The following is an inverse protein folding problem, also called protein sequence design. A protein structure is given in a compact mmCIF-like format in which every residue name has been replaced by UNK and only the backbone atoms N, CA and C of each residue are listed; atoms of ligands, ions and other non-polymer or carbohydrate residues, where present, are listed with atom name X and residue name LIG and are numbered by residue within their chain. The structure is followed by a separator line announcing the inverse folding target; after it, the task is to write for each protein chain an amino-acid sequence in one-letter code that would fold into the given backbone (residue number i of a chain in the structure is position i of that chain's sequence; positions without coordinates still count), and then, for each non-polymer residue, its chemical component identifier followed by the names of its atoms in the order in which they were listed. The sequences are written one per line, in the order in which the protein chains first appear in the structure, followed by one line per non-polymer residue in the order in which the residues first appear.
data_IF_225360903923
#
_entry.id   IF_225360903923
#
_cell.length_a   1.000
_cell.length_b   1.000
_cell.length_c   1.000
_cell.angle_alpha   90.00
_cell.angle_beta   90.00
_cell.angle_gamma   90.00
#
_symmetry.space_group_name_H-M   'P 1'
#
loop_
_entity.id
_entity.type
_entity.pdbx_description
1 polymer ?
#
# COMPACT_ATOMS: atom_id res chain seq x y z
N UNK A 1 12.85 0.19 14.24
CA UNK A 1 11.55 1.33 14.12
C UNK A 1 12.01 2.59 15.57
N UNK A 2 11.66 3.62 15.23
CA UNK A 2 12.12 4.55 15.88
C UNK A 2 11.02 5.59 16.39
N UNK A 3 9.81 5.22 15.84
CA UNK A 3 8.24 5.64 15.90
C UNK A 3 7.48 4.76 16.40
N UNK A 4 6.58 5.03 16.57
CA UNK A 4 5.53 3.83 17.55
C UNK A 4 4.36 4.55 18.00
N UNK A 5 3.30 5.26 17.19
CA UNK A 5 1.96 5.52 17.97
C UNK A 5 0.40 5.21 17.47
N UNK A 6 -0.30 5.26 18.32
CA UNK A 6 -1.65 5.38 18.05
C UNK A 6 -1.97 6.48 17.82
N UNK A 7 -3.00 7.14 16.53
CA UNK A 7 -3.67 8.37 16.48
C UNK A 7 -4.97 7.69 16.38
N UNK A 8 -5.76 8.32 17.92
CA UNK A 8 -6.89 8.05 17.94
C UNK A 8 -7.91 9.08 17.69
N UNK A 9 -9.42 8.66 17.09
CA UNK A 9 -10.10 9.27 16.89
C UNK A 9 -12.05 8.87 17.45
N UNK A 10 -12.58 9.76 18.11
CA UNK A 10 -13.32 9.54 18.98
C UNK A 10 -14.64 9.80 17.68
N UNK A 11 -15.90 9.01 17.36
CA UNK A 11 -16.53 9.13 16.12
C UNK A 11 -18.38 8.74 16.56
N UNK A 12 -18.93 8.91 15.67
CA UNK A 12 -20.10 8.05 15.83
C UNK A 12 -19.95 6.74 15.70
N UNK A 13 -20.82 5.88 16.36
CA UNK A 13 -20.45 4.62 16.15
C UNK A 13 -20.71 3.65 14.61
N UNK A 14 -21.73 4.68 13.60
CA UNK A 14 -21.95 4.08 12.07
C UNK A 14 -20.39 4.78 11.28
N UNK A 15 -19.78 5.44 11.71
CA UNK A 15 -18.78 6.52 11.08
C UNK A 15 -17.64 5.22 10.67
N UNK A 16 -17.15 5.28 10.20
CA UNK A 16 -15.52 4.39 8.92
C UNK A 16 -14.49 5.36 9.76
N UNK A 17 -13.40 5.57 10.45
CA UNK A 17 -12.30 6.37 10.22
C UNK A 17 -11.52 5.24 9.11
N UNK A 18 -10.23 6.06 8.91
CA UNK A 18 -9.22 5.83 7.95
C UNK A 18 -8.44 6.57 7.50
N UNK A 19 -7.02 6.41 7.02
CA UNK A 19 -5.84 6.86 7.36
C UNK A 19 -6.02 7.37 5.64
N UNK A 20 -5.46 8.65 5.28
CA UNK A 20 -5.06 9.18 4.18
C UNK A 20 -4.03 8.98 3.23
N UNK A 21 -3.61 9.38 2.38
CA UNK A 21 -2.18 9.17 1.62
C UNK A 21 -1.14 9.67 2.14
N UNK A 22 -1.13 10.50 3.46
CA UNK A 22 -0.73 11.99 4.09
C UNK A 22 -0.67 11.04 5.53
N UNK A 23 -1.00 9.96 5.44
CA UNK A 23 -1.66 9.03 7.37
C UNK A 23 -2.45 10.31 8.29
N UNK A 24 -3.05 11.18 7.83
CA UNK A 24 -4.25 12.14 8.39
C UNK A 24 -5.27 11.25 8.71
N UNK A 25 -6.22 10.96 9.50
CA UNK A 25 -7.42 10.74 9.66
C UNK A 25 -8.61 11.34 8.70
N UNK A 26 -9.64 10.61 8.06
CA UNK A 26 -10.56 10.91 7.29
C UNK A 26 -11.94 9.90 8.04
N UNK A 27 -12.91 10.50 8.41
CA UNK A 27 -13.94 10.30 8.49
C UNK A 27 -14.67 9.86 7.16
N UNK A 28 -15.67 8.75 7.12
CA UNK A 28 -15.77 8.16 5.75
C UNK A 28 -17.03 7.73 6.30
N UNK A 29 -18.21 8.34 5.74
CA UNK A 29 -19.81 7.91 6.00
C UNK A 29 -20.22 7.42 5.03
N UNK A 30 -21.19 6.79 5.02
CA UNK A 30 -22.33 6.45 4.28
C UNK A 30 -21.44 5.98 2.50
N UNK A 31 -20.41 4.66 2.78
CA UNK A 31 -19.97 4.26 1.97
C UNK A 31 -20.84 3.64 0.14
N UNK A 32 -20.81 4.17 -0.57
CA UNK A 32 -21.88 3.63 -1.46
C UNK A 32 -20.49 2.86 -3.04
N UNK A 33 -21.31 1.88 -3.04
CA UNK A 33 -20.24 0.98 -4.31
C UNK A 33 -20.56 1.62 -5.76
N UNK A 34 -19.48 1.30 -6.48
CA UNK A 34 -19.56 1.87 -7.77
C UNK A 34 -20.69 1.33 -8.00
N UNK A 35 -21.48 2.16 -9.34
CA UNK A 35 -22.61 0.88 -10.20
C UNK A 35 -22.08 0.87 -11.66
N UNK A 36 -20.81 0.97 -12.07
CA UNK A 36 -19.88 0.65 -12.74
C UNK A 36 -18.50 0.30 -12.51
N UNK A 37 -17.41 -0.47 -12.78
CA UNK A 37 -16.26 -0.78 -12.59
C UNK A 37 -15.98 -1.74 -13.78
N UNK A 38 -15.04 -0.97 -14.62
CA UNK A 38 -14.12 -1.74 -15.89
C UNK A 38 -12.71 -2.17 -15.67
N UNK A 39 -12.31 -2.87 -16.40
CA UNK A 39 -10.83 -3.02 -16.56
C UNK A 39 -9.97 -2.59 -17.68
N UNK A 40 -8.97 -2.21 -18.00
CA UNK A 40 -8.53 -1.16 -19.61
C UNK A 40 -8.95 -2.91 -20.17
N UNK A 41 -9.05 -3.86 -19.99
CA UNK A 41 -9.46 -4.87 -21.55
C UNK A 41 -11.13 -4.88 -21.81
N UNK A 42 -12.07 -3.90 -20.81
CA UNK A 42 -13.33 -4.45 -20.88
C UNK A 42 -13.96 -5.05 -20.04
N UNK A 43 -13.34 -5.45 -18.74
CA UNK A 43 -13.64 -6.67 -17.91
C UNK A 43 -14.25 -6.44 -17.03
N UNK A 44 -15.59 -6.72 -16.89
CA UNK A 44 -16.56 -6.10 -15.94
C UNK A 44 -15.84 -6.63 -14.24
N UNK A 45 -15.20 -5.76 -13.39
CA UNK A 45 -14.88 -5.94 -11.94
C UNK A 45 -16.05 -5.68 -11.19
N UNK A 46 -16.85 -4.86 -11.29
CA UNK A 46 -17.65 -4.71 -10.14
C UNK A 46 -17.73 -5.57 -9.15
N UNK A 47 -18.13 -6.92 -9.25
CA UNK A 47 -18.48 -8.00 -8.05
C UNK A 47 -17.23 -8.11 -7.01
N UNK A 48 -16.24 -7.80 -7.68
CA UNK A 48 -14.72 -7.96 -7.20
C UNK A 48 -14.16 -6.81 -6.43
N UNK A 49 -14.98 -5.49 -6.64
CA UNK A 49 -14.57 -4.52 -6.21
C UNK A 49 -15.70 -3.56 -4.95
N UNK A 50 -17.16 -4.14 -4.98
CA UNK A 50 -18.34 -3.56 -4.54
C UNK A 50 -18.44 -3.83 -3.09
N UNK A 51 -17.60 -4.86 -2.48
CA UNK A 51 -17.58 -5.08 -1.40
C UNK A 51 -16.73 -5.80 -0.74
N UNK A 52 -16.71 -5.38 0.80
CA UNK A 52 -15.02 -6.25 1.60
C UNK A 52 -15.45 -7.54 1.88
N UNK A 53 -15.34 -8.66 0.78
CA UNK A 53 -15.31 -9.87 0.58
C UNK A 53 -14.05 -11.22 0.55
N UNK A 54 -12.71 -10.20 0.13
CA UNK A 54 -11.77 -10.93 -0.31
C UNK A 54 -11.94 -11.53 -1.67
N UNK A 55 -13.36 -11.31 -2.49
CA UNK A 55 -12.77 -11.34 -3.51
C UNK A 55 -12.30 -10.41 -5.21
N UNK A 56 -10.97 -10.15 -4.01
CA UNK A 56 -10.34 -8.87 -4.96
C UNK A 56 -9.82 -9.08 -6.60
N UNK A 57 -9.37 -7.86 -7.16
CA UNK A 57 -9.23 -7.46 -8.25
C UNK A 57 -8.03 -7.89 -8.78
N UNK A 58 -7.67 -8.28 -10.13
CA UNK A 58 -6.82 -9.16 -10.89
C UNK A 58 -6.60 -9.49 -11.78
N UNK A 59 -5.30 -8.86 -12.94
CA UNK A 59 -5.21 -8.92 -14.05
C UNK A 59 -5.49 -10.24 -14.23
N UNK A 60 -5.77 -10.49 -15.84
CA UNK A 60 -5.83 -11.85 -16.44
C UNK A 60 -4.70 -12.26 -16.98
N UNK A 61 -4.58 -13.28 -17.66
CA UNK A 61 -3.03 -14.12 -17.65
C UNK A 61 -3.10 -13.72 -18.90
N UNK A 62 -3.90 -13.31 -19.63
CA UNK A 62 -4.06 -12.84 -21.13
C UNK A 62 -3.25 -11.62 -20.60
N UNK A 63 -3.81 -10.02 -19.87
CA UNK A 63 -3.01 -8.69 -20.15
C UNK A 63 -2.09 -8.82 -19.27
N UNK A 64 -1.33 -9.99 -18.91
CA UNK A 64 -0.04 -9.96 -18.05
C UNK A 64 0.66 -10.21 -19.44
N UNK A 65 0.00 -11.10 -19.88
CA UNK A 65 0.99 -11.90 -21.35
C UNK A 65 0.92 -10.53 -22.68
N UNK A 66 -0.08 -9.79 -22.91
CA UNK A 66 0.22 -8.17 -23.45
C UNK A 66 0.86 -7.22 -23.05
N UNK A 67 1.70 -6.92 -21.95
CA UNK A 67 2.80 -5.96 -21.48
C UNK A 67 3.36 -5.92 -22.46
N UNK A 68 3.92 -4.77 -22.70
CA UNK A 68 5.26 -3.70 -23.11
C UNK A 68 6.15 -3.02 -22.26
N UNK A 69 7.26 -2.57 -22.68
CA UNK A 69 8.24 -2.13 -22.05
C UNK A 69 7.66 -0.18 -22.06
N UNK A 70 6.84 -0.13 -23.48
CA UNK A 70 6.26 1.06 -23.53
C UNK A 70 4.86 1.44 -22.57
N UNK A 71 4.29 0.60 -22.37
CA UNK A 71 2.58 0.01 -21.98
C UNK A 71 2.74 -0.75 -20.59
N UNK A 72 3.44 -0.65 -19.37
CA UNK A 72 3.22 -1.25 -18.26
C UNK A 72 1.98 -1.74 -17.27
N UNK A 73 1.38 -0.19 -17.67
CA UNK A 73 0.22 0.42 -16.32
C UNK A 73 -1.12 -0.37 -16.97
N UNK A 74 -1.94 -0.89 -16.49
CA UNK A 74 -3.50 -1.12 -16.19
C UNK A 74 -4.16 -0.27 -15.33
N UNK A 75 -5.42 0.11 -15.63
CA UNK A 75 -6.56 0.46 -14.97
C UNK A 75 -7.42 -0.10 -14.86
N UNK A 76 -8.69 0.51 -13.65
CA UNK A 76 -10.07 0.14 -13.31
C UNK A 76 -10.47 1.28 -13.40
N UNK A 77 -11.52 1.95 -14.81
CA UNK A 77 -12.42 2.75 -14.87
C UNK A 77 -13.70 2.51 -13.88
N UNK A 78 -14.01 3.24 -13.37
CA UNK A 78 -15.64 3.13 -12.13
C UNK A 78 -16.07 4.10 -12.18
N UNK A 79 -17.36 4.05 -11.97
CA UNK A 79 -18.59 5.39 -12.08
C UNK A 79 -19.28 4.92 -11.02
N UNK A 80 -19.66 6.41 -10.19
CA UNK A 80 -20.34 6.21 -9.03
C UNK A 80 -21.62 7.39 -9.71
N UNK A 81 -22.91 7.11 -8.81
CA UNK A 81 -23.87 7.70 -8.78
C UNK A 81 -23.68 9.03 -7.41
N UNK A 82 -23.65 10.09 -7.69
CA UNK A 82 -23.85 11.18 -6.94
C UNK A 82 -25.02 12.35 -6.98
N UNK A 83 -25.24 13.17 -5.54
CA UNK A 83 -26.18 14.31 -5.31
C UNK A 83 -25.23 15.22 -5.63
N UNK A 84 -26.14 16.40 -6.79
CA UNK A 84 -25.61 16.86 -7.29
C UNK A 84 -25.32 18.31 -6.17
N UNK A 85 -24.13 18.94 -6.03
CA UNK A 85 -23.54 19.98 -5.01
C UNK A 85 -22.88 19.25 -4.13
N UNK A 86 -22.70 17.83 -4.48
CA UNK A 86 -21.91 17.45 -3.17
C UNK A 86 -20.40 18.04 -2.99
N UNK A 87 -19.40 18.47 -2.09
CA UNK A 87 -18.42 18.54 -2.29
C UNK A 87 -17.67 17.82 -1.61
N UNK A 88 -18.14 17.22 -0.20
CA UNK A 88 -17.12 16.66 0.96
C UNK A 88 -17.06 15.43 0.61
N UNK A 89 -16.59 14.72 -0.57
CA UNK A 89 -16.25 13.13 -0.89
C UNK A 89 -15.21 12.59 -1.06
N UNK A 90 -15.22 11.29 -0.50
CA UNK A 90 -13.57 10.81 -0.63
C UNK A 90 -13.75 9.30 -1.14
N UNK A 91 -13.13 9.17 -2.14
CA UNK A 91 -12.82 7.29 -2.20
C UNK A 91 -12.38 6.67 -1.16
N UNK A 92 -13.22 5.63 -0.86
CA UNK A 92 -12.54 4.80 -0.28
C UNK A 92 -11.95 3.45 -1.08
N UNK A 93 -11.09 3.45 -0.23
CA UNK A 93 -10.25 1.61 -0.78
C UNK A 93 -9.80 0.99 0.25
N UNK A 94 -10.46 -0.62 -0.24
CA UNK A 94 -9.49 -1.78 0.88
C UNK A 94 -8.65 -2.17 -0.50
N UNK A 95 -7.08 -2.24 -0.05
CA UNK A 95 -6.31 -2.58 -1.03
C UNK A 95 -5.22 -3.30 -0.12
N UNK A 96 -3.96 -3.97 -0.94
CA UNK A 96 -2.91 -4.16 -1.14
C UNK A 96 -1.94 -4.97 -2.11
N UNK A 97 -0.45 -4.42 -2.05
CA UNK A 97 -0.09 -4.97 -3.26
C UNK A 97 -0.34 -6.50 -3.53
N UNK A 98 0.11 -6.54 -4.59
CA UNK A 98 0.35 -8.08 -4.75
C UNK A 98 1.44 -8.71 -4.93
N UNK A 99 2.08 -9.92 -5.17
CA UNK A 99 3.29 -10.11 -4.76
C UNK A 99 4.41 -9.64 -6.03
N UNK A 100 4.11 -8.97 -6.88
CA UNK A 100 5.02 -7.71 -8.37
C UNK A 100 6.01 -7.70 -7.57
N UNK A 101 5.82 -6.71 -6.11
CA UNK A 101 6.55 -5.74 -5.45
C UNK A 101 7.94 -6.63 -4.76
N UNK A 102 7.57 -8.31 -4.83
CA UNK A 102 8.33 -9.13 -4.40
C UNK A 102 9.46 -9.61 -5.40
N UNK A 103 8.38 -10.05 -6.30
CA UNK A 103 9.23 -10.39 -7.61
C UNK A 103 10.35 -9.02 -7.89
N UNK A 104 10.02 -8.23 -8.08
CA UNK A 104 11.20 -7.54 -8.97
C UNK A 104 11.78 -7.24 -7.67
N UNK A 105 11.89 -6.65 -5.96
CA UNK A 105 12.73 -6.50 -5.52
C UNK A 105 13.70 -7.73 -5.05
N UNK A 106 12.89 -9.08 -5.03
CA UNK A 106 14.36 -10.30 -4.59
C UNK A 106 14.41 -10.89 -5.86
N UNK A 107 13.84 -10.87 -7.11
CA UNK A 107 14.49 -11.83 -8.09
C UNK A 107 15.05 -10.96 -8.84
N UNK A 108 14.26 -9.77 -9.17
CA UNK A 108 14.54 -9.03 -10.36
C UNK A 108 16.83 -7.98 -9.65
N UNK A 109 16.04 -7.53 -8.70
CA UNK A 109 16.52 -6.22 -8.03
C UNK A 109 17.90 -6.88 -7.41
N UNK A 110 17.73 -8.11 -6.66
CA UNK A 110 18.76 -8.72 -5.97
C UNK A 110 19.28 -10.21 -6.52
N UNK A 111 18.77 -11.16 -6.39
CA UNK A 111 18.92 -12.63 -7.05
C UNK A 111 19.45 -12.36 -8.65
N UNK A 112 19.49 -12.09 -9.13
CA UNK A 112 19.75 -11.76 -10.42
C UNK A 112 21.13 -11.47 -10.65
N UNK A 113 21.96 -10.19 -9.49
CA UNK A 113 22.87 -9.96 -9.56
C UNK A 113 24.14 -10.62 -8.72
N UNK A 114 23.39 -11.77 -8.29
CA UNK A 114 24.21 -12.40 -7.50
C UNK A 114 25.28 -12.21 -5.95
N UNK A 115 26.78 -12.11 -6.58
CA UNK A 115 27.11 -11.41 -5.77
C UNK A 115 27.73 -9.74 -5.73
N UNK A 116 26.95 -9.33 -6.76
CA UNK A 116 26.86 -8.15 -7.16
C UNK A 116 25.98 -7.30 -6.54
N UNK A 117 25.00 -8.02 -5.91
CA UNK A 117 23.98 -7.45 -4.96
C UNK A 117 24.82 -6.78 -3.71
N UNK A 118 25.29 -7.68 -2.92
CA UNK A 118 26.28 -6.78 -1.95
C UNK A 118 27.01 -5.66 -2.43
N UNK A 119 27.91 -5.49 -3.08
CA UNK A 119 28.36 -4.00 -3.99
C UNK A 119 27.09 -3.03 -4.32
N UNK A 120 26.24 -3.67 -4.77
CA UNK A 120 24.62 -3.01 -5.10
C UNK A 120 24.57 -2.04 -3.90
N UNK A 121 24.14 -2.99 -2.77
CA UNK A 121 23.86 -2.69 -1.65
C UNK A 121 24.42 -1.92 -0.57
N UNK A 122 25.72 -2.35 -0.74
CA UNK A 122 26.61 -1.67 0.46
C UNK A 122 27.29 -0.37 -0.24
N UNK A 123 27.42 -0.34 -1.84
CA UNK A 123 28.00 1.09 -1.90
C UNK A 123 27.02 1.80 -2.80
N UNK A 124 26.67 1.14 -3.76
CA UNK A 124 25.62 1.87 -5.17
C UNK A 124 24.32 3.17 -4.69
N UNK A 125 23.62 1.97 -3.57
CA UNK A 125 22.33 2.36 -2.92
C UNK A 125 22.81 3.60 -1.94
N UNK A 126 24.16 3.90 -1.78
CA UNK A 126 24.72 4.68 -0.30
C UNK A 126 25.14 5.66 -1.33
N UNK A 127 25.50 5.57 -2.54
CA UNK A 127 26.21 7.02 -3.19
C UNK A 127 24.67 7.46 -4.12
N UNK A 128 24.07 8.93 -3.54
CA UNK A 128 23.48 9.78 -3.63
C UNK A 128 22.89 10.09 -5.08
N UNK A 129 23.23 9.60 -6.30
CA UNK A 129 23.06 9.45 -7.66
C UNK A 129 21.94 8.39 -8.04
N UNK A 130 22.51 7.09 -7.41
CA UNK A 130 22.16 6.27 -7.84
C UNK A 130 20.70 5.77 -7.03
N UNK A 131 20.91 6.50 -5.54
CA UNK A 131 19.60 6.67 -4.74
C UNK A 131 18.37 7.36 -5.11
N UNK A 132 18.83 8.61 -5.70
CA UNK A 132 17.50 9.04 -6.43
C UNK A 132 16.89 8.48 -7.59
N UNK A 133 17.98 8.01 -8.37
CA UNK A 133 17.81 7.46 -9.72
C UNK A 133 16.29 5.98 -8.98
N UNK A 134 16.87 5.56 -8.52
CA UNK A 134 15.80 4.05 -8.20
C UNK A 134 14.84 4.73 -7.48
N UNK A 135 14.84 5.71 -6.91
CA UNK A 135 13.68 6.23 -5.93
C UNK A 135 13.19 7.35 -6.80
N UNK A 136 13.65 7.90 -7.61
CA UNK A 136 12.30 8.75 -9.06
C UNK A 136 11.94 7.63 -9.98
N UNK A 137 13.26 6.63 -10.15
CA UNK A 137 11.93 5.78 -11.21
C UNK A 137 10.73 4.97 -10.35
N UNK A 138 11.16 4.23 -9.08
CA UNK A 138 10.34 3.99 -8.29
C UNK A 138 8.70 4.98 -8.22
N UNK A 139 9.25 5.97 -8.09
CA UNK A 139 7.81 6.98 -7.52
C UNK A 139 7.42 7.17 -8.68
N UNK A 140 7.96 7.07 -9.96
CA UNK A 140 7.16 7.29 -11.45
C UNK A 140 6.46 6.48 -11.81
N UNK A 141 6.78 5.12 -11.39
CA UNK A 141 6.26 3.57 -11.82
C UNK A 141 5.65 3.15 -10.83
N UNK A 142 5.92 3.07 -10.15
CA UNK A 142 4.67 2.12 -8.81
C UNK A 142 3.42 3.33 -8.14
N UNK A 143 2.76 2.29 -6.85
CA UNK A 143 1.87 2.85 -6.80
C UNK A 143 0.74 3.00 -7.32
N UNK A 144 -0.25 3.44 -6.81
CA UNK A 144 -1.67 3.93 -7.01
C UNK A 144 -2.11 5.23 -7.32
N UNK A 145 -1.98 5.56 -8.96
CA UNK A 145 -2.55 6.61 -9.25
C UNK A 145 -4.16 6.94 -9.43
N UNK A 146 -4.70 7.79 -8.45
CA UNK A 146 -5.84 7.84 -8.61
C UNK A 146 -6.28 9.52 -9.75
N UNK A 147 -7.33 9.13 -10.79
CA UNK A 147 -7.68 10.26 -11.78
C UNK A 147 -9.58 10.21 -11.67
N UNK A 148 -9.80 11.57 -11.73
CA UNK A 148 -11.37 12.01 -11.58
C UNK A 148 -11.08 13.05 -13.16
N UNK A 149 -12.60 12.31 -14.12
CA UNK A 149 -12.92 12.67 -14.82
C UNK A 149 -13.36 14.16 -15.25
N UNK A 150 -12.75 14.94 -15.58
CA UNK A 150 -13.90 16.91 -15.43
C UNK A 150 -14.28 17.33 -16.54
N UNK A 151 -14.88 15.97 -17.24
CA UNK A 151 -15.62 15.96 -18.50
C UNK A 151 -15.16 16.39 -19.99
N UNK A 152 -13.53 16.32 -19.79
CA UNK A 152 -12.81 16.48 -21.12
C UNK A 152 -11.42 15.91 -21.04
N UNK A 153 -11.03 15.44 -19.32
CA UNK A 153 -9.85 14.99 -19.25
C UNK A 153 -9.77 13.76 -17.92
N UNK A 154 -9.02 13.19 -17.63
CA UNK A 154 -8.86 12.67 -16.45
C UNK A 154 -7.70 13.47 -16.03
N UNK A 155 -8.07 14.28 -14.50
CA UNK A 155 -6.35 15.11 -13.92
C UNK A 155 -6.71 13.74 -12.65
N UNK A 156 -5.39 14.32 -12.15
CA UNK A 156 -4.88 13.36 -11.01
C UNK A 156 -5.53 13.78 -9.51
N UNK A 157 -5.96 13.05 -8.94
CA UNK A 157 -7.16 13.80 -7.38
C UNK A 157 -6.22 12.89 -6.09
N UNK A 158 -5.09 12.10 -6.78
CA UNK A 158 -4.05 11.57 -5.48
C UNK A 158 -3.30 10.29 -5.80
N UNK A 159 -2.71 10.03 -5.05
CA UNK A 159 -1.76 9.32 -5.26
C UNK A 159 -1.57 8.10 -3.90
N UNK A 160 -1.61 6.84 -4.03
CA UNK A 160 -1.13 6.05 -3.49
C UNK A 160 0.26 5.55 -2.90
N UNK A 161 1.04 5.44 -2.14
CA UNK A 161 2.40 4.67 -2.21
C UNK A 161 1.74 2.95 -1.88
N UNK A 162 3.01 1.76 -2.71
CA UNK A 162 3.00 0.82 -2.34
C UNK A 162 2.74 0.29 -0.72
N UNK A 163 1.71 -0.46 -0.88
CA UNK A 163 1.58 -1.03 1.63
C UNK A 163 2.14 -1.75 1.34
N UNK A 164 2.66 -3.28 0.35
CA UNK A 164 3.27 -4.32 0.38
C UNK A 164 1.81 -5.33 0.50
N UNK A 165 1.94 -6.95 0.44
CA UNK A 165 1.35 -7.66 -0.06
C UNK A 165 0.94 -8.45 1.59
N UNK A 166 0.83 -8.03 2.56
CA UNK A 166 0.87 -8.75 3.83
C UNK A 166 -0.73 -8.56 4.10
N UNK A 167 -0.89 -7.49 4.81
CA UNK A 167 -2.05 -6.59 5.43
C UNK A 167 -2.76 -5.94 4.41
N UNK A 168 -4.17 -6.11 4.70
CA UNK A 168 -5.08 -5.40 3.58
C UNK A 168 -5.26 -4.02 4.57
N UNK A 169 -4.86 -2.72 3.63
CA UNK A 169 -4.98 -1.44 3.86
C UNK A 169 -6.11 -1.10 3.42
N UNK A 170 -6.71 -0.08 4.27
CA UNK A 170 -8.11 0.58 4.04
C UNK A 170 -7.48 2.53 3.87
N UNK A 171 -8.42 2.54 3.15
CA UNK A 171 -7.28 4.46 2.90
C UNK A 171 -8.64 5.01 2.15
N UNK A 172 -8.78 5.86 2.86
CA UNK A 172 -9.70 7.20 2.08
C UNK A 172 -8.76 8.82 1.10
N UNK A 173 -9.17 9.03 -0.37
CA UNK A 173 -8.77 9.92 -0.81
C UNK A 173 -10.07 11.02 -0.80
N UNK A 174 -10.10 12.30 -0.09
CA UNK A 174 -10.51 13.40 -0.86
C UNK A 174 -10.28 13.83 -2.05
N UNK A 175 -11.95 13.78 -2.67
CA UNK A 175 -11.47 14.08 -4.12
C UNK A 175 -12.14 15.34 -4.34
N UNK A 176 -11.66 16.01 -5.62
CA UNK A 176 -12.40 17.25 -6.01
C UNK A 176 -13.57 17.48 -5.68
N UNK A 177 -14.64 18.27 -5.67
CA UNK A 177 -15.49 18.65 -5.74
C UNK A 177 -16.64 18.61 -7.20
N UNK A 178 -17.87 17.81 -7.27
CA UNK A 178 -17.89 16.85 -8.09
C UNK A 178 -18.93 17.90 -8.58
N UNK A 179 -19.34 19.25 -8.35
CA UNK A 179 -20.22 20.01 -9.44
C UNK A 179 -21.68 19.79 -8.87
N UNK A 180 -22.18 20.32 -10.14
CA UNK A 180 -23.85 20.05 -10.70
C UNK A 180 -23.92 18.17 -11.35
N UNK A 181 -22.50 17.66 -11.44
CA UNK A 181 -22.63 16.41 -12.04
C UNK A 181 -23.35 15.50 -11.38
N UNK A 182 -24.28 13.96 -11.85
CA UNK A 182 -25.03 13.08 -11.00
C UNK A 182 -23.93 11.95 -11.60
N UNK A 183 -23.11 11.82 -12.27
CA UNK A 183 -21.93 10.95 -12.06
C UNK A 183 -20.60 11.37 -11.96
N UNK A 184 -20.01 10.83 -10.80
CA UNK A 184 -18.36 11.02 -10.60
C UNK A 184 -17.54 9.78 -11.62
N UNK A 185 -16.66 9.98 -12.08
CA UNK A 185 -15.74 8.96 -13.18
C UNK A 185 -14.53 9.23 -12.26
N UNK A 186 -13.94 7.74 -11.96
CA UNK A 186 -12.81 7.80 -11.26
C UNK A 186 -12.23 6.58 -12.23
N UNK A 187 -10.65 6.76 -12.45
CA UNK A 187 -10.13 5.97 -13.06
C UNK A 187 -8.51 5.38 -11.82
N UNK A 188 -8.75 4.33 -11.51
CA UNK A 188 -7.38 3.65 -11.11
C UNK A 188 -6.07 3.11 -11.83
N UNK A 189 -5.34 4.01 -11.94
CA UNK A 189 -4.23 3.58 -12.76
C UNK A 189 -3.02 3.28 -11.79
N UNK A 190 -2.27 2.08 -12.11
CA UNK A 190 -1.26 1.34 -11.51
C UNK A 190 -0.47 0.50 -12.63
N UNK A 191 0.63 -0.41 -12.54
CA UNK A 191 1.56 -1.32 -13.03
C UNK A 191 0.97 -2.46 -12.71
N UNK A 192 0.08 -2.88 -14.24
CA UNK A 192 -0.50 -4.15 -14.34
C UNK A 192 -0.37 -5.36 -13.08
N UNK A 193 -1.17 -5.68 -12.66
CA UNK A 193 -1.51 -6.52 -11.45
C UNK A 193 -0.88 -6.29 -9.99
N UNK A 194 -0.23 -5.13 -9.79
CA UNK A 194 0.05 -4.23 -8.83
C UNK A 194 -0.42 -4.48 -7.48
N UNK A 195 -1.69 -4.10 -7.82
CA UNK A 195 -2.86 -4.27 -6.38
C UNK A 195 -3.81 -5.37 -6.84
N UNK A 196 -3.82 -5.59 -5.47
CA UNK A 196 -5.25 -6.30 -5.23
C UNK A 196 -6.37 -5.29 -4.68
N UNK A 197 -7.46 -5.38 -5.45
CA UNK A 197 -8.31 -3.96 -4.55
C UNK A 197 -10.08 -5.00 -4.25
N UNK A 198 -10.08 -5.35 -3.32
CA UNK A 198 -11.28 -5.70 -2.71
C UNK A 198 -12.76 -4.80 -2.59
N UNK A 199 -12.15 -3.08 -2.03
CA UNK A 199 -13.40 -2.48 -1.65
C UNK A 199 -12.98 -1.00 -2.60
N UNK A 200 -13.59 -0.91 -3.45
CA UNK A 200 -13.90 0.92 -3.91
C UNK A 200 -15.53 1.29 -3.29
N UNK A 201 -15.16 2.40 -2.67
CA UNK A 201 -16.70 3.35 -2.49
C UNK A 201 -16.80 4.39 -2.59
N UNK A 202 -17.74 5.21 -2.79
CA UNK A 202 -17.84 6.77 -2.62
C UNK A 202 -17.83 6.91 -1.14
N UNK A 203 -17.19 7.78 -0.12
CA UNK A 203 -18.08 8.00 0.77
C UNK A 203 -18.42 9.83 0.63
N UNK A 204 -19.26 9.57 1.49
CA UNK A 204 -20.44 11.01 1.06
C UNK A 204 -20.29 11.76 3.03
N UNK A 205 -20.06 13.10 2.96
CA UNK A 205 -19.64 13.90 3.91
C UNK A 205 -18.24 13.58 4.37
N UNK A 206 -17.81 13.45 3.63
CA UNK A 206 -16.18 12.56 4.28
C UNK A 206 -15.31 14.38 4.62
N UNK A 207 -14.75 13.91 5.99
CA UNK A 207 -14.11 14.68 6.47
C UNK A 207 -12.47 14.67 6.86
N UNK A 208 -11.51 15.76 6.76
CA UNK A 208 -10.30 15.75 7.66
C UNK A 208 -10.63 15.67 9.15
N UNK A 209 -10.15 14.96 10.07
CA UNK A 209 -10.39 14.78 11.25
C UNK A 209 -8.98 15.23 12.26
N UNK A 210 -8.83 16.14 13.27
CA UNK A 210 -7.76 15.85 13.90
C UNK A 210 -7.69 14.90 14.60
N UNK A 211 -6.79 13.94 15.15
CA UNK A 211 -6.62 12.81 16.04
C UNK A 211 -5.47 12.80 17.19
N UNK A 212 -6.17 12.11 18.05
CA UNK A 212 -4.91 12.07 19.44
C UNK A 212 -3.89 11.44 19.52
N UNK A 213 -2.56 12.04 19.28
CA UNK A 213 -1.51 10.90 19.81
C UNK A 213 -1.21 10.37 20.85
N UNK A 214 -1.48 8.95 20.66
CA UNK A 214 -1.31 8.00 22.17
C UNK A 214 0.67 7.26 21.72
N UNK A 215 1.35 7.85 23.01
CA UNK A 215 2.47 6.95 22.73
C UNK A 215 2.72 5.98 23.28
N UNK A 216 3.47 4.59 22.90
CA UNK A 216 3.98 3.87 23.63
C UNK A 216 3.81 4.25 25.42
N UNK A 217 2.67 3.39 26.07
CA UNK A 217 3.03 3.31 27.66
C UNK A 217 4.12 2.09 28.34
N UNK A 218 4.22 1.01 27.80
CA UNK A 218 5.06 -0.12 28.01
C UNK A 218 4.94 -0.97 27.17
N UNK A 219 6.60 -1.79 27.09
CA UNK A 219 6.75 -2.97 26.46
C UNK A 219 7.20 -4.04 27.00
N UNK A 220 6.94 -4.89 26.42
CA UNK A 220 7.45 -6.65 26.83
C UNK A 220 8.48 -7.52 26.35
N UNK A 221 9.48 -7.58 26.51
CA UNK A 221 10.48 -8.60 25.45
C UNK A 221 10.38 -10.34 26.03
N UNK A 222 10.65 -11.09 25.00
CA UNK A 222 10.12 -12.60 25.80
C UNK A 222 11.35 -13.19 26.60
N UNK A 223 12.35 -12.11 26.40
CA UNK A 223 13.83 -12.66 26.82
C UNK A 223 14.33 -11.89 28.22
N UNK A 224 13.25 -10.86 28.49
CA UNK A 224 13.00 -10.24 30.09
C UNK A 224 13.99 -9.24 30.00
N UNK A 225 14.96 -8.75 29.25
CA UNK A 225 15.88 -7.69 28.93
C UNK A 225 15.88 -6.65 27.52
N UNK A 226 15.00 -5.70 27.95
CA UNK A 226 15.45 -4.82 26.54
C UNK A 226 15.62 -3.10 27.05
N UNK A 227 16.24 -2.44 26.58
CA UNK A 227 16.50 -1.12 26.61
C UNK A 227 15.09 -0.79 26.91
N UNK A 228 14.71 0.66 27.43
CA UNK A 228 13.58 1.74 27.41
C UNK A 228 12.63 1.42 26.18
N UNK A 229 12.42 0.89 25.69
CA UNK A 229 11.77 0.16 24.57
C UNK A 229 10.50 1.77 24.33
N UNK A 230 10.00 2.30 25.06
CA UNK A 230 9.03 3.29 25.08
C UNK A 230 10.19 4.76 24.46
N UNK A 231 11.29 4.68 25.52
CA UNK A 231 12.06 6.19 24.70
C UNK A 231 12.12 5.92 23.16
N UNK A 232 12.66 4.60 22.52
CA UNK A 232 13.19 4.38 21.38
C UNK A 232 12.02 4.69 20.24
N UNK A 233 10.89 4.41 21.22
CA UNK A 233 9.58 4.26 20.15
C UNK A 233 8.51 5.97 19.84
N UNK A 234 9.56 7.24 20.94
CA UNK A 234 8.77 7.98 21.25
C UNK A 234 8.78 9.04 19.85
N UNK A 235 10.11 9.04 18.62
CA UNK A 235 10.23 9.84 18.12
C UNK A 235 10.77 9.49 16.73
N UNK A 236 10.07 9.96 15.71
CA UNK A 236 10.98 9.43 14.14
C UNK A 236 12.50 10.73 14.09
N UNK A 237 13.15 10.03 15.26
CA UNK A 237 15.05 10.49 15.79
C UNK A 237 15.97 9.80 15.33
N UNK A 238 15.72 8.98 14.27
CA UNK A 238 16.91 7.85 13.71
C UNK A 238 17.23 7.38 15.38
N UNK A 239 16.87 7.32 16.16
CA UNK A 239 17.07 6.15 16.97
C UNK A 239 16.30 4.17 17.57
N UNK A 240 17.00 3.98 16.72
CA UNK A 240 16.15 2.31 16.63
C UNK A 240 16.01 1.64 17.09
N UNK A 241 15.01 0.82 17.56
CA UNK A 241 14.59 0.01 18.13
C UNK A 241 14.91 -1.19 17.02
N UNK A 242 15.78 -1.96 16.90
CA UNK A 242 16.30 -3.17 16.45
C UNK A 242 15.61 -4.13 16.84
N UNK A 243 15.21 -5.33 16.01
CA UNK A 243 15.01 -6.75 16.11
C UNK A 243 15.08 -7.52 15.42
N UNK A 244 16.09 -8.95 15.42
CA UNK A 244 16.03 -10.18 14.67
C UNK A 244 15.05 -10.82 14.53
N UNK A 245 15.82 -11.45 13.54
CA UNK A 245 14.60 -12.67 13.00
C UNK A 245 14.29 -13.87 14.24
N UNK A 246 13.10 -13.66 14.76
CA UNK A 246 12.63 -14.22 15.85
C UNK A 246 12.68 -14.03 17.37
N UNK A 247 13.27 -12.76 17.16
CA UNK A 247 12.59 -11.43 18.14
C UNK A 247 11.53 -11.06 18.15
N UNK A 248 10.52 -11.08 19.44
CA UNK A 248 8.88 -10.04 18.82
C UNK A 248 9.34 -9.19 20.37
N UNK A 249 8.30 -7.92 20.15
CA UNK A 249 7.90 -6.98 20.97
C UNK A 249 6.30 -7.12 21.05
N UNK A 250 6.06 -7.37 22.67
CA UNK A 250 4.97 -6.62 22.89
C UNK A 250 4.74 -5.45 23.22
N UNK A 251 3.89 -4.22 22.98
CA UNK A 251 3.86 -2.90 22.71
C UNK A 251 2.20 -2.86 23.21
N UNK A 252 2.15 -1.79 24.46
CA UNK A 252 0.90 -1.35 24.79
C UNK A 252 0.87 0.19 25.40
N UNK A 253 -0.29 0.57 24.95
CA UNK A 253 -0.92 1.57 24.90
C UNK A 253 -1.94 2.30 26.19
N UNK A 254 -2.16 2.75 26.58
CA UNK A 254 -2.90 3.24 27.64
C UNK A 254 -3.95 4.42 26.93
N UNK A 255 -4.74 3.50 26.66
CA UNK A 255 -6.14 4.83 25.32
C UNK A 255 -6.92 5.19 26.56
N UNK A 256 -7.18 4.95 28.35
CA UNK A 256 -8.13 5.27 28.27
C UNK A 256 -9.95 5.06 28.73
N UNK A 257 -10.82 4.89 29.10
CA UNK A 257 -12.24 4.94 28.68
C UNK A 257 -12.55 6.59 27.43
N UNK A 258 -13.89 5.28 26.41
CA UNK A 258 -14.53 5.77 25.66
C UNK A 258 -15.37 6.79 26.30
N UNK A 259 -15.58 7.40 25.77
CA UNK A 259 -16.77 9.10 25.71
C UNK A 259 -18.20 7.86 25.65
N UNK A 260 -19.12 8.36 26.22
CA UNK A 260 -20.62 7.54 26.27
C UNK A 260 -21.20 7.74 25.23
N UNK A 261 -21.42 6.97 24.59
CA UNK A 261 -22.01 6.90 22.92
C UNK A 261 -21.53 7.20 21.82
N UNK A 262 -19.97 7.34 22.14
CA UNK A 262 -19.11 7.40 21.06
C UNK A 262 -17.87 6.29 20.62
N UNK A 263 -18.01 6.09 19.52
CA UNK A 263 -16.44 4.79 18.73
C UNK A 263 -15.49 5.63 19.20
N UNK A 264 -13.80 4.92 18.99
CA UNK A 264 -13.07 5.09 18.92
C UNK A 264 -12.44 4.22 17.72
N UNK A 265 -11.89 4.73 16.67
CA UNK A 265 -11.26 4.49 16.28
C UNK A 265 -9.49 4.44 16.02
N UNK A 266 -8.21 3.31 15.69
CA UNK A 266 -6.88 3.83 16.54
C UNK A 266 -5.96 3.77 15.08
N UNK A 267 -5.25 4.44 14.53
CA UNK A 267 -5.09 4.16 13.24
C UNK A 267 -3.22 4.18 13.81
N UNK A 268 -2.79 3.16 13.38
CA UNK A 268 -0.87 3.07 13.86
C UNK A 268 -0.71 3.76 12.71
N UNK A 269 0.88 4.44 13.61
CA UNK A 269 1.66 5.13 12.91
C UNK A 269 2.94 4.63 13.59
N UNK A 270 3.81 4.80 12.43
CA UNK A 270 5.30 3.90 12.54
C UNK A 270 6.09 4.37 11.31
N UNK A 271 7.24 4.49 12.32
CA UNK A 271 8.45 5.13 11.14
C UNK A 271 9.44 3.78 11.87
N UNK A 272 10.75 3.74 10.44
CA UNK A 272 11.64 2.47 10.49
C UNK A 272 11.70 2.00 9.08
N UNK A 273 12.87 0.99 9.32
CA UNK A 273 12.92 0.17 8.10
C UNK A 273 13.10 -1.25 8.42
N UNK A 274 12.73 -2.06 7.67
CA UNK A 274 13.44 -3.70 7.72
C UNK A 274 15.23 -3.26 7.20
N UNK A 275 16.06 -3.94 6.75
CA UNK A 275 17.29 -4.57 6.54
C UNK A 275 16.99 -5.91 6.06
N UNK A 276 16.99 -6.11 4.56
CA UNK A 276 17.36 -7.41 3.77
C UNK A 276 17.96 -8.32 4.10
N UNK A 277 18.02 -9.56 4.02
CA UNK A 277 19.18 -10.28 4.39
C UNK A 277 18.91 -11.26 3.02
N UNK A 278 20.87 -11.15 2.61
CA UNK A 278 21.03 -11.77 1.34
C UNK A 278 20.86 -13.51 1.47
N UNK A 279 20.75 -13.67 0.85
CA UNK A 279 20.37 -15.58 0.85
C UNK A 279 21.46 -16.51 0.49
N UNK A 280 21.62 -17.32 0.41
CA UNK A 280 22.49 -18.21 0.31
C UNK A 280 22.40 -18.37 -0.81
N UNK A 281 21.33 -18.72 -1.44
CA UNK A 281 21.41 -19.16 -3.06
C UNK A 281 21.24 -18.09 -3.77
N UNK A 282 20.62 -16.96 -3.36
CA UNK A 282 20.79 -15.78 -4.10
C UNK A 282 22.68 -15.77 -4.79
N UNK A 283 23.12 -15.43 -3.79
CA UNK A 283 25.00 -15.81 -4.01
C UNK A 283 25.51 -16.55 -5.01
N UNK A 284 24.96 -17.76 -4.94
CA UNK A 284 25.74 -19.12 -5.63
C UNK A 284 24.79 -18.79 -7.23
N UNK A 285 23.95 -17.63 -7.41
CA UNK A 285 23.01 -17.18 -8.91
C UNK A 285 24.51 -16.57 -9.70
N UNK A 286 24.75 -16.92 -10.96
CA UNK A 286 24.96 -16.29 -12.33
C UNK A 286 25.11 -14.83 -12.42
N UNK A 287 25.73 -14.25 -12.22
CA UNK A 287 25.50 -12.96 -12.14
C UNK A 287 24.76 -12.55 -13.80
N UNK A 288 23.84 -12.07 -14.10
CA UNK A 288 23.62 -11.65 -15.57
C UNK A 288 23.70 -10.15 -15.72
N UNK A 289 23.54 -9.44 -14.83
CA UNK A 289 23.70 -8.20 -14.95
C UNK A 289 23.68 -7.07 -13.57
N UNK A 290 24.37 -6.08 -13.20
CA UNK A 290 24.10 -5.09 -12.33
C UNK A 290 22.54 -4.40 -12.46
N UNK A 291 21.87 -4.41 -11.34
CA UNK A 291 20.11 -3.76 -11.60
C UNK A 291 20.56 -2.36 -12.06
N UNK A 292 19.40 -1.91 -13.42
CA UNK A 292 19.27 -0.85 -13.60
C UNK A 292 17.69 -0.15 -13.92
N UNK A 293 17.77 0.51 -12.72
CA UNK A 293 16.08 1.39 -12.61
C UNK A 293 15.68 1.83 -13.87
N UNK A 294 14.60 0.52 -14.53
CA UNK A 294 14.28 1.25 -16.03
C UNK A 294 12.81 0.34 -16.22
N UNK A 295 11.95 0.83 -17.33
CA UNK A 295 11.12 -0.01 -17.65
C UNK A 295 11.22 -1.25 -17.93
N UNK A 296 12.53 -1.83 -18.84
CA UNK A 296 12.72 -3.40 -19.31
C UNK A 296 12.92 -3.91 -17.55
N UNK A 297 13.23 -3.59 -16.70
CA UNK A 297 13.34 -4.10 -15.47
C UNK A 297 11.91 -4.64 -14.75
N UNK A 298 11.10 -3.67 -14.53
CA UNK A 298 9.85 -3.83 -14.69
C UNK A 298 9.03 -5.21 -15.51
N UNK A 299 9.10 -4.64 -17.00
CA UNK A 299 8.69 -5.74 -17.46
C UNK A 299 9.35 -7.19 -17.46
N UNK A 300 10.29 -7.12 -17.41
CA UNK A 300 11.18 -8.29 -16.60
C UNK A 300 10.22 -9.15 -15.20
N UNK A 301 10.15 -8.07 -14.64
CA UNK A 301 9.13 -8.37 -12.86
C UNK A 301 8.07 -9.05 -13.15
N UNK A 302 7.20 -8.34 -14.00
CA UNK A 302 5.81 -7.81 -14.80
C UNK A 302 5.81 -10.02 -14.94
N UNK A 303 6.69 -10.37 -16.17
CA UNK A 303 7.23 -11.51 -16.70
C UNK A 303 7.18 -12.41 -15.69
N UNK A 304 8.03 -12.60 -15.12
CA UNK A 304 8.29 -13.43 -13.77
C UNK A 304 7.22 -13.79 -12.89
N UNK A 305 6.53 -12.80 -12.46
CA UNK A 305 5.35 -12.57 -11.78
C UNK A 305 4.29 -13.76 -12.19
N UNK A 306 4.02 -13.54 -13.73
CA UNK A 306 2.45 -13.59 -14.70
C UNK A 306 3.14 -15.55 -14.63
N UNK A 307 4.30 -15.58 -14.85
CA UNK A 307 4.96 -17.21 -14.96
C UNK A 307 3.98 -17.73 -13.17
N UNK A 308 5.04 -17.07 -12.31
CA UNK A 308 4.74 -17.94 -10.87
C UNK A 308 3.87 -17.69 -9.99
N UNK A 309 2.86 -16.62 -10.66
CA UNK A 309 2.24 -16.14 -9.48
C UNK A 309 1.04 -17.28 -8.60
N UNK A 310 0.86 -17.99 -9.19
CA UNK A 310 -0.30 -18.65 -8.15
C UNK A 310 0.39 -19.63 -7.35
N UNK A 311 1.96 -20.18 -8.16
CA UNK A 311 2.78 -20.78 -6.92
C UNK A 311 3.73 -19.67 -6.01
N UNK A 312 3.51 -18.49 -6.11
CA UNK A 312 4.04 -17.40 -4.78
C UNK A 312 2.86 -17.57 -4.15
N UNK A 313 2.15 -17.07 -4.75
CA UNK A 313 0.70 -17.15 -3.45
C UNK A 313 0.57 -17.99 -2.58
N UNK A 314 0.44 -19.21 -2.89
CA UNK A 314 0.27 -20.40 -2.25
C UNK A 314 1.27 -20.51 -1.33
N UNK A 315 2.54 -20.53 -1.42
CA UNK A 315 4.02 -20.41 -0.93
C UNK A 315 3.85 -18.94 0.32
N UNK A 316 3.31 -18.20 0.08
CA UNK A 316 2.90 -17.02 1.04
C UNK A 316 1.86 -17.12 1.73
N UNK A 317 1.07 -17.41 1.13
CA UNK A 317 -0.38 -17.68 2.23
C UNK A 317 0.17 -19.22 3.56
N UNK A 318 1.02 -20.15 2.80
CA UNK A 318 1.29 -21.05 3.41
C UNK A 318 2.48 -20.27 4.88
N UNK A 319 3.05 -19.84 4.55
CA UNK A 319 4.48 -19.02 5.25
C UNK A 319 3.67 -17.97 5.93
N UNK A 320 3.39 -17.09 6.26
CA UNK A 320 2.38 -16.20 6.51
C UNK A 320 1.59 -16.62 8.05
N UNK A 321 1.68 -17.70 7.99
CA UNK A 321 0.95 -18.56 9.33
C UNK A 321 2.17 -18.59 9.72
N UNK A 322 3.24 -19.17 9.45
CA UNK A 322 4.43 -19.66 10.35
C UNK A 322 5.04 -18.50 10.41
N UNK A 323 5.05 -16.73 10.31
CA UNK A 323 5.77 -15.59 10.81
C UNK A 323 4.69 -15.23 11.59
N UNK A 324 3.27 -15.67 12.89
CA UNK A 324 3.19 -15.18 13.47
C UNK A 324 3.40 -16.11 15.03
#
# INVERSE_FOLDING_TARGET
IDQLQLLEVSHSPTATVVADQYGRAIIANELAAPVSATDQSGRNLLSAVARNDGAASKATQQRLNSIAADNLRDHIDLEFDVEPGTDDVALYLRLRNSLLNTVLFYDVMLAEQGFGALDWLGRDVNQLLNTLNVGLWYRANMGLEILVWDGEAYQSAGHLADQGPIAWSERAILLPAVGDSKTLRVRLSYVADNWRIDQVALASGAQLVESRQVNVARANAEDGALPDVPAFLAAADEQYLITRPGESISVYFDVGQADAGMARTYLLASSGYYIEWMRPEWLRAEAAAAFVANDDALLRAIRLYAERRDGYRELFETNRVMMQ
#
